data_IF_918534892892
#
_entry.id   IF_918534892892
#
_cell.length_a   1.000
_cell.length_b   1.000
_cell.length_c   1.000
_cell.angle_alpha   90.00
_cell.angle_beta   90.00
_cell.angle_gamma   90.00
#
_symmetry.space_group_name_H-M   'P 1'
#
loop_
_entity.id
_entity.type
_entity.pdbx_description
1 polymer ?
#
# COMPACT_ATOMS: atom_id res chain seq x y z
N UNK A 1 16.15 1.33 -46.41
CA UNK A 1 15.06 0.51 -45.50
C UNK A 1 14.98 1.09 -44.25
N UNK A 2 13.95 1.67 -43.86
CA UNK A 2 13.44 2.68 -42.81
C UNK A 2 13.14 1.38 -41.50
N UNK A 3 14.15 1.15 -40.55
CA UNK A 3 13.85 0.31 -39.32
C UNK A 3 12.20 1.43 -38.42
N UNK A 4 11.22 0.90 -38.76
CA UNK A 4 10.63 1.85 -37.47
C UNK A 4 10.61 1.07 -36.39
N UNK A 5 11.13 1.62 -35.54
CA UNK A 5 11.26 1.34 -34.00
C UNK A 5 9.79 1.03 -33.91
N UNK A 6 9.70 -0.34 -33.07
CA UNK A 6 7.92 -0.35 -32.64
C UNK A 6 7.54 0.41 -31.78
N UNK A 7 6.06 0.71 -31.87
CA UNK A 7 5.42 1.75 -31.33
C UNK A 7 5.00 1.62 -30.00
N UNK A 8 5.54 2.02 -28.84
CA UNK A 8 4.99 1.98 -27.81
C UNK A 8 3.42 1.35 -27.64
N UNK A 9 3.04 0.69 -27.07
CA UNK A 9 1.78 -0.50 -27.53
C UNK A 9 0.52 0.72 -26.44
N UNK A 10 -0.60 1.33 -26.72
CA UNK A 10 -1.62 1.65 -26.08
C UNK A 10 -2.00 1.37 -24.60
N UNK A 11 -1.99 1.92 -23.38
CA UNK A 11 -1.94 1.21 -22.07
C UNK A 11 -3.34 0.40 -22.33
N UNK A 12 -3.02 -0.93 -22.42
CA UNK A 12 -4.58 -1.76 -22.60
C UNK A 12 -5.25 -1.67 -21.74
N UNK A 13 -6.50 -1.01 -22.19
CA UNK A 13 -7.76 -1.45 -21.67
C UNK A 13 -8.14 -2.44 -21.06
N UNK A 14 -8.08 -2.62 -19.36
CA UNK A 14 -8.20 -4.11 -19.16
C UNK A 14 -9.72 -4.67 -19.13
N UNK A 15 -9.48 -5.54 -20.02
CA UNK A 15 -11.24 -6.54 -20.65
C UNK A 15 -11.23 -7.42 -19.85
N UNK A 16 -11.86 -7.47 -19.06
CA UNK A 16 -12.43 -8.54 -18.20
C UNK A 16 -14.15 -8.74 -19.02
N UNK A 17 -14.59 -10.15 -18.91
CA UNK A 17 -15.67 -10.62 -18.85
C UNK A 17 -16.75 -10.44 -17.99
N UNK A 18 -18.05 -10.56 -19.08
CA UNK A 18 -19.21 -10.57 -18.15
C UNK A 18 -19.24 -11.11 -16.79
N UNK A 19 -19.84 -11.21 -15.79
CA UNK A 19 -20.21 -9.78 -15.70
C UNK A 19 -19.66 -8.86 -15.12
N UNK A 20 -18.97 -8.57 -15.09
CA UNK A 20 -17.22 -7.71 -14.94
C UNK A 20 -17.97 -6.24 -16.01
N UNK A 21 -17.57 -5.02 -15.11
CA UNK A 21 -17.15 -4.04 -16.14
C UNK A 21 -16.42 -2.80 -15.95
N UNK A 22 -15.46 -2.75 -16.24
CA UNK A 22 -14.71 -1.46 -15.46
C UNK A 22 -14.80 0.00 -15.87
N UNK A 23 -14.95 0.63 -14.82
CA UNK A 23 -15.40 1.98 -14.74
C UNK A 23 -14.62 2.76 -14.56
N UNK A 24 -12.67 2.59 -13.96
CA UNK A 24 -11.70 3.24 -14.12
C UNK A 24 -10.41 2.60 -13.12
N UNK A 25 -9.43 2.84 -13.81
CA UNK A 25 -8.31 2.55 -13.02
C UNK A 25 -8.24 3.43 -11.54
N UNK A 26 -8.11 2.87 -10.34
CA UNK A 26 -7.60 3.24 -8.93
C UNK A 26 -6.94 3.30 -8.88
N UNK A 27 -5.30 2.64 -8.85
CA UNK A 27 -4.29 2.49 -9.03
C UNK A 27 -3.00 1.22 -9.80
N UNK A 28 -1.66 1.85 -9.76
CA UNK A 28 -0.91 1.13 -10.15
C UNK A 28 -0.14 0.53 -8.99
N UNK A 29 0.17 -0.85 -8.65
CA UNK A 29 1.02 -1.75 -8.12
C UNK A 29 2.28 -2.15 -8.45
N UNK A 30 3.26 -2.81 -7.78
CA UNK A 30 4.48 -3.38 -8.18
C UNK A 30 3.82 -4.94 -9.14
N UNK A 31 2.95 -5.74 -8.91
CA UNK A 31 2.54 -6.85 -9.50
C UNK A 31 1.62 -6.70 -10.06
N UNK A 32 0.57 -5.86 -10.37
CA UNK A 32 -0.58 -5.03 -11.40
C UNK A 32 -1.34 -4.45 -10.71
N UNK A 33 -2.04 -4.02 -11.59
CA UNK A 33 -3.47 -2.99 -11.44
C UNK A 33 -4.72 -2.89 -10.99
N UNK A 34 -4.74 -1.53 -10.68
CA UNK A 34 -6.37 -1.84 -9.44
C UNK A 34 -7.35 -1.30 -10.30
N UNK A 35 -7.93 -1.44 -10.34
CA UNK A 35 -9.50 -1.02 -11.07
C UNK A 35 -11.06 -1.02 -10.37
N UNK A 36 -11.47 -0.42 -10.70
CA UNK A 36 -12.95 -0.29 -10.06
C UNK A 36 -14.00 -0.31 -11.14
N UNK A 37 -14.63 -1.84 -11.14
CA UNK A 37 -15.47 -2.37 -11.49
C UNK A 37 -16.94 -2.53 -11.21
N UNK A 38 -17.87 -2.66 -12.07
CA UNK A 38 -19.36 -2.72 -11.89
C UNK A 38 -19.26 -4.19 -11.96
N UNK A 39 -19.89 -5.48 -11.06
CA UNK A 39 -20.32 -6.23 -11.04
C UNK A 39 -21.65 -6.46 -11.32
N UNK A 40 -22.32 -7.07 -12.05
CA UNK A 40 -23.94 -7.36 -12.14
C UNK A 40 -24.33 -8.70 -12.32
N UNK A 41 -25.76 -8.98 -11.59
CA UNK A 41 -25.82 -10.25 -11.56
C UNK A 41 -27.38 -10.35 -11.67
N UNK A 42 -28.09 -11.69 -11.45
CA UNK A 42 -30.05 -11.98 -11.54
C UNK A 42 -30.70 -10.79 -10.99
N UNK A 43 -31.89 -10.69 -11.97
CA UNK A 43 -32.71 -9.68 -11.11
C UNK A 43 -32.00 -7.76 -11.10
N UNK A 44 -31.50 -7.75 -11.99
CA UNK A 44 -30.64 -6.43 -12.04
C UNK A 44 -29.67 -5.73 -11.17
N UNK A 45 -29.24 -6.80 -10.13
CA UNK A 45 -28.37 -6.64 -8.91
C UNK A 45 -26.89 -5.79 -9.57
N UNK A 46 -26.65 -4.84 -8.99
CA UNK A 46 -25.65 -4.19 -9.37
C UNK A 46 -24.67 -3.92 -8.33
N UNK A 47 -23.23 -4.29 -8.10
CA UNK A 47 -22.68 -4.14 -7.03
C UNK A 47 -20.90 -3.13 -7.31
N UNK A 48 -20.47 -2.42 -6.72
CA UNK A 48 -19.09 -2.19 -7.23
C UNK A 48 -17.99 -3.04 -6.36
N UNK A 49 -17.08 -3.44 -7.19
CA UNK A 49 -16.14 -3.99 -6.63
C UNK A 49 -14.41 -3.62 -7.33
N UNK A 50 -13.60 -4.30 -6.58
CA UNK A 50 -12.51 -3.69 -6.81
C UNK A 50 -11.84 -5.13 -8.21
N UNK A 51 -10.95 -4.39 -8.75
CA UNK A 51 -10.39 -6.45 -10.27
C UNK A 51 -8.86 -6.01 -9.62
N UNK A 52 -8.11 -6.12 -9.01
CA UNK A 52 -6.62 -6.64 -9.16
C UNK A 52 -6.14 -7.58 -10.26
N UNK A 53 -5.95 -6.78 -11.52
CA UNK A 53 -5.10 -7.41 -12.66
C UNK A 53 -3.53 -7.19 -12.51
N UNK A 54 -3.08 -8.96 -13.23
CA UNK A 54 -1.62 -8.97 -12.80
C UNK A 54 -1.00 -7.61 -14.39
N UNK A 55 0.33 -7.29 -13.61
CA UNK A 55 0.66 -6.80 -15.08
C UNK A 55 0.82 -7.90 -15.82
N UNK A 56 1.33 -7.16 -17.67
CA UNK A 56 1.67 -8.21 -19.13
C UNK A 56 2.97 -8.86 -19.00
N UNK A 57 3.65 -8.27 -18.46
CA UNK A 57 5.26 -8.84 -17.97
C UNK A 57 5.27 -10.19 -16.89
N UNK A 58 4.12 -10.34 -16.04
CA UNK A 58 4.38 -11.17 -14.48
C UNK A 58 2.96 -12.61 -15.98
N UNK A 59 2.44 -12.03 -16.63
CA UNK A 59 0.66 -12.91 -17.31
C UNK A 59 1.84 -14.50 -17.43
N UNK A 60 3.00 -14.16 -18.48
CA UNK A 60 3.28 -15.63 -19.04
C UNK A 60 4.57 -16.07 -17.79
N UNK A 61 4.59 -15.61 -16.63
CA UNK A 61 5.61 -16.31 -15.45
C UNK A 61 5.02 -17.01 -14.77
N UNK A 62 4.95 -18.37 -15.01
CA UNK A 62 4.33 -19.44 -13.87
C UNK A 62 4.63 -18.86 -12.64
N UNK A 63 5.44 -18.86 -12.13
CA UNK A 63 5.89 -18.66 -10.63
C UNK A 63 4.92 -17.28 -10.04
N UNK A 64 4.42 -16.27 -10.85
CA UNK A 64 3.98 -14.83 -10.20
C UNK A 64 2.74 -15.59 -10.29
N UNK A 65 2.05 -16.01 -11.73
CA UNK A 65 0.16 -16.43 -11.59
C UNK A 65 0.29 -17.78 -10.06
N UNK A 66 1.19 -18.48 -10.49
CA UNK A 66 1.14 -19.62 -8.93
C UNK A 66 1.09 -18.45 -7.93
N UNK A 67 1.77 -17.60 -7.56
CA UNK A 67 1.92 -16.87 -6.17
C UNK A 67 0.70 -15.59 -6.24
N UNK A 68 0.39 -15.24 -7.25
CA UNK A 68 -1.13 -14.70 -7.03
C UNK A 68 -2.22 -15.03 -6.80
N UNK A 69 -2.64 -16.80 -7.32
CA UNK A 69 -3.29 -17.87 -7.34
C UNK A 69 -3.52 -18.07 -5.64
N UNK A 70 -1.93 -18.41 -5.05
CA UNK A 70 -1.89 -18.64 -3.63
C UNK A 70 -1.99 -17.42 -3.19
N UNK A 71 -1.91 -16.32 -3.49
CA UNK A 71 -2.59 -15.52 -2.04
C UNK A 71 -3.99 -15.31 -2.54
N UNK A 72 -4.75 -15.13 -3.42
CA UNK A 72 -6.28 -15.67 -3.78
C UNK A 72 -7.11 -16.73 -2.89
N UNK A 73 -6.01 -17.65 -2.84
CA UNK A 73 -6.64 -18.63 -1.76
C UNK A 73 -6.43 -18.75 -0.36
N UNK A 74 -5.22 -17.66 -0.13
CA UNK A 74 -4.84 -17.82 1.24
C UNK A 74 -5.50 -16.94 1.97
N UNK A 75 -5.91 -16.02 1.46
CA UNK A 75 -6.64 -14.78 2.09
C UNK A 75 -8.21 -15.20 1.75
N UNK A 76 -8.39 -15.45 0.94
CA UNK A 76 -10.07 -16.51 0.76
C UNK A 76 -10.31 -17.15 1.58
N UNK A 77 -9.92 -18.02 2.55
CA UNK A 77 -10.08 -18.46 3.88
C UNK A 77 -10.20 -17.29 4.77
N UNK A 78 -9.64 -16.34 4.80
CA UNK A 78 -9.80 -15.19 6.10
C UNK A 78 -11.51 -14.77 6.24
N UNK A 79 -11.92 -14.38 6.94
CA UNK A 79 -13.08 -13.89 7.60
C UNK A 79 -13.07 -13.07 8.33
N UNK A 80 -13.12 -11.81 8.24
CA UNK A 80 -12.94 -11.02 9.53
C UNK A 80 -13.56 -9.61 8.99
N UNK A 81 -13.66 -9.00 10.10
CA UNK A 81 -14.47 -7.50 9.52
C UNK A 81 -13.07 -6.49 9.01
N UNK A 82 -12.27 -6.73 9.32
CA UNK A 82 -11.21 -6.02 9.14
C UNK A 82 -9.63 -6.82 8.00
N UNK A 83 -10.31 -7.75 7.43
CA UNK A 83 -9.62 -8.11 6.33
C UNK A 83 -10.35 -7.86 5.01
N UNK A 84 -9.95 -7.82 4.11
CA UNK A 84 -10.19 -7.35 2.62
C UNK A 84 -10.95 -8.90 2.28
N UNK A 85 -12.28 -8.58 1.69
CA UNK A 85 -12.99 -9.76 1.07
C UNK A 85 -12.84 -10.25 -0.03
N UNK A 86 -12.07 -11.04 -0.22
CA UNK A 86 -12.11 -11.44 -1.92
C UNK A 86 -13.47 -12.49 -2.23
N UNK A 87 -13.69 -11.94 -3.33
CA UNK A 87 -14.93 -12.57 -3.75
C UNK A 87 -14.44 -13.74 -4.61
N UNK A 88 -13.92 -13.46 -5.71
CA UNK A 88 -13.58 -14.75 -7.04
C UNK A 88 -11.73 -14.18 -7.61
N UNK A 89 -11.33 -15.47 -7.77
CA UNK A 89 -9.88 -15.37 -8.48
C UNK A 89 -10.88 -15.96 -10.17
N UNK A 90 -10.64 -14.92 -11.26
CA UNK A 90 -11.01 -15.28 -12.48
C UNK A 90 -9.63 -15.55 -13.45
N UNK A 91 -9.68 -16.17 -14.15
CA UNK A 91 -9.23 -16.40 -15.74
C UNK A 91 -9.63 -15.18 -16.77
N UNK A 92 -9.10 -14.25 -17.16
CA UNK A 92 -9.46 -13.54 -18.30
C UNK A 92 -8.35 -14.01 -19.47
N UNK A 93 -9.13 -13.34 -20.44
CA UNK A 93 -8.12 -13.01 -21.86
C UNK A 93 -6.65 -12.55 -21.80
N UNK A 94 -7.17 -11.42 -20.67
CA UNK A 94 -5.89 -10.43 -19.95
C UNK A 94 -4.69 -11.44 -19.17
N UNK A 95 -5.27 -12.44 -18.28
CA UNK A 95 -4.60 -13.01 -17.60
C UNK A 95 -5.47 -12.89 -16.51
N UNK A 96 -5.35 -13.54 -15.00
CA UNK A 96 -5.77 -13.41 -14.25
C UNK A 96 -6.00 -12.78 -13.47
N UNK A 97 -7.28 -12.02 -12.96
CA UNK A 97 -7.83 -11.40 -12.14
C UNK A 97 -8.58 -11.19 -10.68
N UNK A 98 -7.92 -10.73 -9.94
CA UNK A 98 -8.88 -10.82 -8.76
C UNK A 98 -9.92 -10.04 -8.17
N UNK A 99 -11.28 -10.56 -8.02
CA UNK A 99 -12.27 -9.55 -7.72
C UNK A 99 -12.47 -9.48 -6.33
N UNK A 100 -12.20 -8.10 -5.51
CA UNK A 100 -12.77 -8.12 -4.61
C UNK A 100 -13.34 -6.59 -3.84
N UNK A 101 -13.46 -6.79 -2.34
CA UNK A 101 -14.64 -5.79 -2.01
C UNK A 101 -13.96 -4.31 -2.34
N UNK A 102 -15.00 -3.74 -2.82
CA UNK A 102 -14.73 -2.28 -2.76
C UNK A 102 -15.03 -1.57 -1.10
N UNK A 103 -13.79 -1.31 -0.77
CA UNK A 103 -13.80 -0.36 0.28
C UNK A 103 -13.63 1.33 -0.09
N UNK A 104 -15.05 1.47 0.47
CA UNK A 104 -15.53 3.44 -0.61
C UNK A 104 -14.41 4.07 0.93
N UNK A 105 -13.63 4.60 0.74
CA UNK A 105 -12.20 5.22 1.13
C UNK A 105 -10.75 5.19 1.00
N UNK A 106 -10.30 6.25 1.58
CA UNK A 106 -8.52 6.33 1.54
C UNK A 106 -7.88 5.20 2.16
N UNK A 107 -6.40 5.04 1.59
CA UNK A 107 -5.76 4.31 2.39
C UNK A 107 -5.52 5.57 3.60
N UNK A 108 -4.83 5.11 4.35
CA UNK A 108 -4.14 5.71 5.80
C UNK A 108 -2.73 6.89 5.40
N UNK A 109 -2.07 5.80 4.59
CA UNK A 109 -1.41 7.12 3.80
C UNK A 109 -1.95 8.35 2.79
N UNK A 110 -2.96 8.32 2.16
CA UNK A 110 -3.68 8.71 1.92
C UNK A 110 -4.80 9.92 3.02
N UNK A 111 -5.29 9.05 3.43
CA UNK A 111 -5.29 10.31 4.27
C UNK A 111 -4.76 11.19 5.54
N UNK A 112 -3.79 10.31 5.28
CA UNK A 112 -2.71 11.84 6.54
C UNK A 112 -1.85 12.84 5.67
N UNK A 113 -1.91 12.41 4.42
CA UNK A 113 -1.91 13.33 3.31
C UNK A 113 -2.66 14.33 3.10
N UNK A 114 -3.87 13.90 3.10
CA UNK A 114 -5.11 15.16 2.63
C UNK A 114 -5.73 15.75 3.90
N UNK A 115 -5.08 15.44 5.13
CA UNK A 115 -5.04 16.43 6.47
C UNK A 115 -5.58 17.71 6.00
N UNK A 116 -6.37 18.72 6.59
CA UNK A 116 -6.48 20.43 6.33
C UNK A 116 -5.62 20.83 6.93
N UNK A 117 -5.09 22.00 6.34
CA UNK A 117 -3.71 23.00 6.73
C UNK A 117 -4.37 23.77 8.25
N UNK A 118 -3.64 23.24 9.41
CA UNK A 118 -3.50 23.74 10.73
C UNK A 118 -3.72 22.56 12.07
N UNK A 119 -4.33 21.49 10.80
CA UNK A 119 -4.74 20.27 11.43
C UNK A 119 -3.70 19.45 12.12
N UNK A 120 -2.44 19.95 11.70
CA UNK A 120 -1.28 19.10 11.79
C UNK A 120 -1.05 17.65 11.16
N UNK A 121 -0.13 17.48 11.02
CA UNK A 121 0.48 15.98 9.94
C UNK A 121 -0.29 15.12 10.90
N UNK A 122 -0.39 15.26 12.16
CA UNK A 122 -0.66 13.95 12.61
C UNK A 122 -2.55 13.39 12.32
N UNK A 123 -2.69 12.18 12.73
CA UNK A 123 -4.24 11.81 13.09
C UNK A 123 -4.18 12.04 14.42
N UNK A 124 -5.66 12.30 14.67
CA UNK A 124 -6.26 12.22 16.58
C UNK A 124 -5.83 11.19 16.94
N UNK A 125 -5.13 11.06 17.81
CA UNK A 125 -4.40 9.59 18.77
C UNK A 125 -5.77 8.40 18.66
N UNK A 126 -6.85 9.16 19.22
CA UNK A 126 -8.10 7.79 19.10
C UNK A 126 -8.46 7.31 17.95
N UNK A 127 -8.63 7.88 16.35
CA UNK A 127 -8.31 7.15 15.39
C UNK A 127 -7.31 6.69 15.11
N UNK A 128 -6.00 6.80 15.23
CA UNK A 128 -4.77 6.15 15.32
C UNK A 128 -4.62 4.63 15.65
N UNK A 129 -4.98 4.70 16.97
CA UNK A 129 -5.41 4.22 18.21
C UNK A 129 -6.57 2.93 17.49
N UNK A 130 -7.77 3.30 17.05
CA UNK A 130 -8.25 2.47 16.41
C UNK A 130 -7.96 1.93 15.40
N UNK A 131 -7.02 2.08 13.93
CA UNK A 131 -6.77 2.14 13.21
C UNK A 131 -5.63 1.24 13.58
N UNK A 132 -4.94 0.94 14.77
CA UNK A 132 -3.92 -0.25 15.12
C UNK A 132 -4.71 -1.14 15.75
N UNK A 133 -5.70 -1.26 16.82
CA UNK A 133 -6.33 -2.25 17.11
C UNK A 133 -7.27 -3.18 16.34
N UNK A 134 -7.88 -2.30 14.99
CA UNK A 134 -8.38 -3.36 13.75
C UNK A 134 -7.37 -4.00 13.16
N UNK A 135 -6.25 -3.24 12.64
CA UNK A 135 -5.00 -4.22 12.62
C UNK A 135 -4.71 -5.16 13.19
N UNK A 136 -4.19 -4.68 14.31
CA UNK A 136 -3.84 -5.98 15.49
C UNK A 136 -5.35 -7.28 15.50
N UNK A 137 -6.15 -6.86 15.60
CA UNK A 137 -7.51 -8.16 15.32
C UNK A 137 -7.33 -9.13 14.05
N UNK A 138 -7.00 -7.72 12.73
CA UNK A 138 -6.96 -8.47 11.69
C UNK A 138 -5.59 -9.55 11.48
N UNK A 139 -4.56 -9.26 11.89
CA UNK A 139 -3.30 -9.93 12.07
C UNK A 139 -3.31 -10.64 12.88
N UNK A 140 -4.07 -10.71 13.69
CA UNK A 140 -4.05 -12.25 15.29
C UNK A 140 -5.35 -12.74 14.34
N UNK A 141 -6.75 -12.87 13.51
CA UNK A 141 -7.29 -13.54 13.40
C UNK A 141 -6.41 -14.50 11.96
N UNK A 142 -5.39 -13.92 11.02
CA UNK A 142 -4.88 -14.57 9.95
C UNK A 142 -4.11 -15.63 10.06
N UNK A 143 -3.47 -15.37 11.78
CA UNK A 143 -2.40 -16.42 11.99
C UNK A 143 -2.62 -17.12 12.68
N UNK A 144 -4.06 -17.35 13.47
CA UNK A 144 -4.92 -18.27 14.43
C UNK A 144 -6.13 -19.12 13.75
N UNK A 145 -6.81 -18.44 12.40
CA UNK A 145 -7.54 -18.94 11.95
C UNK A 145 -7.09 -20.54 11.25
N UNK A 146 -8.07 -21.25 11.24
CA UNK A 146 -7.43 -22.74 10.72
C UNK A 146 -8.35 -22.92 9.48
N UNK A 147 -7.36 -24.13 8.78
CA UNK A 147 -7.85 -24.56 7.43
C UNK A 147 -8.88 -25.35 7.45
N UNK A 148 -9.84 -25.57 6.52
CA UNK A 148 -10.54 -26.84 6.77
C UNK A 148 -10.43 -28.20 6.97
N UNK A 149 -8.89 -28.29 7.24
CA UNK A 149 -8.46 -29.58 7.92
C UNK A 149 -8.25 -29.47 9.42
N UNK A 150 -8.55 -28.20 9.77
CA UNK A 150 -8.07 -27.60 11.18
C UNK A 150 -6.89 -27.26 11.65
N UNK A 151 -6.03 -27.15 10.44
CA UNK A 151 -4.66 -27.04 10.93
C UNK A 151 -4.65 -25.39 10.77
N UNK A 152 -3.82 -24.56 11.73
CA UNK A 152 -3.56 -23.09 11.74
C UNK A 152 -2.88 -22.52 10.20
N UNK A 153 -3.39 -21.93 9.95
CA UNK A 153 -2.98 -21.24 8.40
C UNK A 153 -1.33 -20.87 8.51
N UNK A 154 -1.50 -20.01 9.54
CA UNK A 154 -0.77 -19.22 10.59
C UNK A 154 0.35 -18.33 8.97
N UNK A 155 -0.75 -17.36 8.66
CA UNK A 155 -0.71 -16.52 7.56
C UNK A 155 0.21 -15.22 8.21
N UNK A 156 0.86 -14.62 7.97
CA UNK A 156 1.79 -13.89 7.84
C UNK A 156 2.21 -12.69 7.16
N UNK A 157 1.53 -11.17 7.25
CA UNK A 157 1.14 -10.38 5.90
C UNK A 157 2.72 -10.27 5.54
N UNK A 158 3.64 -9.86 6.02
CA UNK A 158 4.66 -9.44 5.63
C UNK A 158 4.81 -7.94 4.24
N UNK A 159 3.90 -7.15 4.97
CA UNK A 159 3.27 -5.98 4.07
C UNK A 159 2.61 -4.57 5.00
N UNK A 160 2.81 -4.70 6.03
CA UNK A 160 1.76 -4.12 6.94
C UNK A 160 2.75 -2.58 6.67
N UNK A 161 1.91 -1.88 5.78
CA UNK A 161 2.15 -0.22 5.44
C UNK A 161 0.91 0.59 5.94
N UNK A 162 1.10 1.47 5.88
CA UNK A 162 0.09 3.22 5.67
C UNK A 162 -0.80 2.85 4.02
N UNK A 163 -0.43 2.29 3.33
CA UNK A 163 -0.71 2.12 2.24
C UNK A 163 -1.76 0.65 2.00
N UNK A 164 -1.44 -0.32 2.38
CA UNK A 164 -2.27 -1.32 2.50
C UNK A 164 -3.32 -1.35 3.62
N UNK A 165 -3.61 -0.15 4.73
CA UNK A 165 -4.39 0.51 5.41
C UNK A 165 -5.29 0.63 4.60
N UNK A 166 -6.62 0.64 4.56
CA UNK A 166 -8.16 1.44 4.10
C UNK A 166 -8.72 1.87 5.36
N UNK A 167 -9.73 2.32 4.98
CA UNK A 167 -10.48 3.63 6.15
C UNK A 167 -11.61 3.54 5.20
N UNK A 168 -13.14 2.89 5.06
CA UNK A 168 -14.26 3.13 4.71
C UNK A 168 -14.93 4.86 5.30
N UNK A 169 -15.33 5.33 4.07
CA UNK A 169 -16.29 6.72 4.94
C UNK A 169 -17.34 6.25 6.00
N UNK A 170 -17.71 5.38 6.40
CA UNK A 170 -18.30 5.33 7.64
C UNK A 170 -17.66 4.80 8.88
N UNK A 171 -15.89 4.73 8.77
CA UNK A 171 -15.20 4.33 9.44
C UNK A 171 -14.56 3.10 10.64
N UNK A 172 -14.80 2.01 9.10
CA UNK A 172 -14.37 0.51 9.10
C UNK A 172 -12.86 0.61 8.49
N UNK A 173 -11.88 -0.32 9.14
CA UNK A 173 -11.05 -0.23 8.57
C UNK A 173 -10.56 -1.53 7.95
N UNK A 174 -9.86 -1.52 7.37
CA UNK A 174 -9.71 -2.63 6.13
C UNK A 174 -7.97 -3.01 5.64
N UNK A 175 -7.46 -4.32 6.24
CA UNK A 175 -6.31 -4.47 5.37
C UNK A 175 -6.75 -5.05 4.29
N UNK A 176 -5.41 -4.70 3.29
CA UNK A 176 -5.00 -5.21 2.26
C UNK A 176 -4.00 -5.99 1.57
N UNK A 177 -3.56 -6.79 1.00
CA UNK A 177 -2.85 -6.96 0.03
C UNK A 177 -1.86 -8.14 0.51
N UNK A 178 -1.96 -9.07 1.20
CA UNK A 178 -1.21 -10.00 2.37
C UNK A 178 0.00 -10.24 1.48
N UNK A 179 1.29 -9.80 1.78
CA UNK A 179 2.22 -9.83 0.50
C UNK A 179 2.56 -11.49 0.62
N UNK A 180 2.37 -12.18 0.54
CA UNK A 180 2.13 -13.89 0.21
C UNK A 180 2.81 -14.20 -1.03
N UNK A 181 3.32 -13.07 -2.14
CA UNK A 181 4.19 -13.01 -2.96
C UNK A 181 5.89 -12.81 -2.56
N UNK A 182 5.57 -11.48 -1.65
CA UNK A 182 6.79 -11.25 -0.74
C UNK A 182 7.81 -12.47 -0.19
N UNK A 183 7.20 -13.41 0.13
CA UNK A 183 7.67 -14.31 0.90
C UNK A 183 8.68 -15.53 -0.12
N UNK A 184 8.03 -15.76 -1.42
CA UNK A 184 8.64 -16.86 -2.03
C UNK A 184 9.70 -16.54 -3.07
N UNK A 185 10.10 -15.07 -3.00
CA UNK A 185 10.41 -14.46 -4.32
C UNK A 185 11.87 -13.96 -2.98
N UNK A 186 12.67 -14.58 -2.22
CA UNK A 186 14.12 -14.23 -1.37
C UNK A 186 14.97 -13.11 -2.30
N UNK A 187 15.16 -13.51 -3.99
CA UNK A 187 15.74 -12.70 -4.82
C UNK A 187 15.21 -11.70 -5.32
N UNK A 188 13.52 -11.34 -5.23
CA UNK A 188 13.15 -10.35 -6.16
C UNK A 188 12.97 -9.00 -5.74
N UNK A 189 13.36 -8.98 -4.11
CA UNK A 189 13.52 -7.33 -3.60
C UNK A 189 14.57 -7.02 -4.10
N UNK A 190 15.54 -7.52 -4.07
CA UNK A 190 16.94 -7.17 -4.93
C UNK A 190 16.62 -6.53 -6.14
N UNK A 191 15.81 -7.00 -7.12
CA UNK A 191 15.86 -6.51 -8.62
C UNK A 191 15.12 -5.67 -8.89
N UNK A 192 13.79 -5.67 -8.09
CA UNK A 192 13.17 -4.53 -8.28
C UNK A 192 13.16 -3.20 -7.50
N UNK A 193 13.85 -2.54 -8.45
CA UNK A 193 14.73 -1.11 -7.82
C UNK A 193 13.17 -0.20 -7.49
N UNK A 194 12.01 -0.58 -7.32
CA UNK A 194 10.54 0.27 -7.34
C UNK A 194 10.10 0.40 -6.41
N UNK A 195 10.65 0.30 -4.72
CA UNK A 195 9.27 1.01 -3.61
C UNK A 195 10.66 1.46 -2.70
N UNK A 196 11.09 2.89 -3.39
CA UNK A 196 11.41 4.11 -1.71
C UNK A 196 10.44 3.90 -1.10
N UNK A 197 10.36 3.25 -0.16
CA UNK A 197 9.38 3.70 1.30
C UNK A 197 9.06 2.24 1.67
N UNK A 198 9.08 1.41 1.47
CA UNK A 198 8.81 0.06 2.03
C UNK A 198 9.76 -0.49 2.61
N UNK A 199 10.93 -0.24 2.72
CA UNK A 199 12.22 -0.59 3.26
C UNK A 199 11.99 0.12 5.41
N UNK A 200 11.10 0.94 4.91
CA UNK A 200 11.15 1.49 6.65
C UNK A 200 10.28 0.72 7.58
N UNK A 201 9.51 -0.12 7.07
CA UNK A 201 8.38 -0.96 7.72
C UNK A 201 9.35 -2.47 7.69
N UNK A 202 9.63 -2.44 7.39
CA UNK A 202 10.67 -4.09 7.37
C UNK A 202 11.57 -4.36 8.60
N UNK A 203 11.48 -5.43 9.60
CA UNK A 203 11.70 -5.74 11.01
C UNK A 203 13.00 -6.20 10.94
N UNK A 204 13.56 -6.01 12.13
CA UNK A 204 14.99 -5.73 11.98
C UNK A 204 15.05 -8.11 11.99
N UNK A 205 14.73 -8.78 12.04
CA UNK A 205 14.78 -10.06 11.81
C UNK A 205 14.52 -10.21 10.78
N UNK A 206 13.92 -9.32 9.81
CA UNK A 206 13.70 -9.55 8.45
C UNK A 206 15.18 -8.75 7.20
N UNK A 207 15.64 -7.76 7.82
CA UNK A 207 17.02 -7.37 7.68
C UNK A 207 18.30 -8.31 8.21
N UNK A 208 18.11 -8.73 8.75
CA UNK A 208 19.13 -10.12 9.41
C UNK A 208 19.06 -11.18 8.85
N UNK A 209 18.32 -11.91 8.08
CA UNK A 209 17.79 -12.93 7.28
C UNK A 209 17.84 -14.18 7.84
N UNK A 210 16.74 -13.50 9.80
CA UNK A 210 16.50 -14.27 10.25
C UNK A 210 15.41 -14.80 10.21
N UNK A 211 14.79 -16.07 11.00
CA UNK A 211 13.73 -16.68 10.90
C UNK A 211 12.30 -15.99 11.20
N UNK A 212 11.52 -15.49 9.99
CA UNK A 212 10.32 -14.51 10.25
C UNK A 212 9.00 -15.44 11.40
N UNK A 213 8.54 -14.65 12.04
CA UNK A 213 7.09 -14.79 12.19
C UNK A 213 6.47 -13.72 12.47
N UNK A 214 5.31 -14.12 13.53
CA UNK A 214 4.02 -12.77 13.36
C UNK A 214 4.31 -11.41 13.97
N UNK A 215 5.26 -11.72 14.47
CA UNK A 215 6.05 -10.76 14.98
C UNK A 215 6.44 -9.65 14.31
N UNK A 216 6.89 -9.90 13.24
CA UNK A 216 7.26 -8.91 12.27
C UNK A 216 6.06 -7.66 11.55
N UNK A 217 5.25 -8.58 11.40
CA UNK A 217 3.80 -7.55 11.40
C UNK A 217 3.61 -6.87 12.43
N UNK A 218 4.12 -7.14 13.72
CA UNK A 218 3.65 -6.41 14.90
C UNK A 218 4.36 -5.15 14.83
N UNK A 219 5.89 -5.23 14.27
CA UNK A 219 6.99 -4.30 14.31
C UNK A 219 6.28 -3.54 13.06
N UNK A 220 5.93 -4.04 11.99
CA UNK A 220 5.23 -2.90 10.79
C UNK A 220 4.31 -1.88 11.13
N UNK A 221 3.43 -2.76 12.17
CA UNK A 221 2.07 -2.13 12.44
C UNK A 221 2.78 -0.92 13.58
N UNK A 222 3.70 -1.18 14.31
CA UNK A 222 3.85 -0.61 15.41
C UNK A 222 4.90 1.10 14.64
N UNK A 223 5.26 0.76 13.61
CA UNK A 223 6.15 1.52 12.18
C UNK A 223 4.97 2.39 12.24
N UNK A 224 3.91 2.00 11.50
CA UNK A 224 2.77 2.60 11.20
C UNK A 224 2.19 3.06 12.31
N UNK A 225 1.67 3.01 13.80
CA UNK A 225 1.13 3.93 14.73
C UNK A 225 2.05 4.99 14.65
N UNK A 226 3.04 4.64 14.97
CA UNK A 226 4.38 6.00 15.44
C UNK A 226 4.06 7.03 14.14
N UNK A 227 4.10 6.51 12.91
CA UNK A 227 3.70 7.56 11.74
C UNK A 227 2.39 8.10 11.99
N UNK A 228 1.47 7.31 11.94
CA UNK A 228 0.17 7.97 12.04
C UNK A 228 -0.02 9.31 13.36
N UNK A 229 0.59 8.45 14.81
CA UNK A 229 0.18 9.59 15.53
C UNK A 229 1.35 10.86 15.90
N UNK A 230 2.60 10.73 15.53
CA UNK A 230 3.59 11.83 14.74
C UNK A 230 3.43 12.35 13.52
N UNK A 231 2.55 12.01 12.49
CA UNK A 231 2.52 12.33 11.35
C UNK A 231 3.59 12.82 10.48
N UNK A 232 4.74 12.25 11.42
CA UNK A 232 6.00 12.01 10.22
C UNK A 232 6.30 10.58 9.65
N UNK A 233 7.81 10.19 9.04
CA UNK A 233 8.42 8.69 8.45
C UNK A 233 9.23 8.08 9.74
N UNK A 234 9.26 7.54 10.85
CA UNK A 234 10.01 6.54 11.46
C UNK A 234 11.52 6.68 11.59
N UNK A 235 12.03 6.12 10.04
CA UNK A 235 13.50 5.41 9.64
C UNK A 235 13.04 6.90 8.46
N UNK A 236 13.19 7.84 8.39
CA UNK A 236 13.28 8.85 6.99
C UNK A 236 14.97 9.05 6.72
N UNK A 237 15.52 8.56 6.06
CA UNK A 237 16.76 8.63 5.35
C UNK A 237 16.71 9.12 3.59
N UNK A 238 18.05 10.01 3.76
CA UNK A 238 18.06 9.95 2.46
C UNK A 238 18.32 8.88 1.41
N UNK A 239 19.07 7.77 1.90
CA UNK A 239 18.87 6.66 1.05
C UNK A 239 18.45 4.91 1.45
N UNK A 240 18.35 4.11 0.78
CA UNK A 240 17.30 3.00 1.24
C UNK A 240 18.39 2.38 2.35
N UNK A 241 19.61 2.44 2.19
CA UNK A 241 21.15 1.90 2.74
C UNK A 241 20.90 2.63 4.36
N UNK A 242 20.95 3.40 4.28
CA UNK A 242 20.82 4.63 5.59
C UNK A 242 19.45 3.97 6.65
N UNK A 243 18.03 3.90 5.74
CA UNK A 243 16.69 3.39 6.63
C UNK A 243 17.18 2.07 6.96
N UNK A 244 18.19 0.98 6.42
CA UNK A 244 18.04 -0.10 7.08
C UNK A 244 19.52 0.00 8.04
N UNK A 245 20.25 0.89 7.81
CA UNK A 245 21.20 0.89 9.25
C UNK A 245 20.36 1.57 10.09
N UNK A 246 19.61 2.46 10.08
CA UNK A 246 18.62 3.07 11.02
C UNK A 246 17.79 2.30 11.93
N UNK A 247 17.14 0.97 11.03
CA UNK A 247 16.29 0.31 11.57
C UNK A 247 17.09 -0.84 12.40
N UNK A 248 18.18 -1.46 11.84
CA UNK A 248 19.35 -2.23 12.66
C UNK A 248 20.12 -1.52 13.88
N UNK A 249 20.80 -0.54 13.78
CA UNK A 249 21.70 -0.19 14.89
C UNK A 249 21.50 1.27 15.21
N UNK A 250 20.34 1.80 15.06
CA UNK A 250 20.35 3.07 15.98
C UNK A 250 19.09 2.98 16.95
N UNK A 251 18.89 4.02 17.95
CA UNK A 251 18.25 4.23 18.72
C UNK A 251 16.78 4.51 18.06
N UNK A 252 15.80 4.10 18.31
CA UNK A 252 14.37 4.48 18.23
C UNK A 252 14.10 6.06 18.17
N UNK A 253 13.52 7.06 17.76
CA UNK A 253 12.79 7.69 17.94
C UNK A 253 11.78 7.97 18.89
N UNK A 254 12.03 8.30 19.78
CA UNK A 254 10.57 8.35 20.85
C UNK A 254 9.57 9.18 20.58
N UNK A 255 7.93 8.99 20.51
CA UNK A 255 7.31 9.83 20.27
C UNK A 255 7.01 11.15 20.77
N UNK A 256 7.38 11.34 21.72
CA UNK A 256 7.31 12.30 22.76
C UNK A 256 8.21 13.72 22.84
N UNK A 257 9.61 13.28 21.66
CA UNK A 257 10.46 13.45 21.31
C UNK A 257 10.15 14.59 20.16
N UNK A 258 8.89 14.12 19.32
CA UNK A 258 8.70 15.11 18.23
C UNK A 258 7.17 15.44 18.62
N UNK A 259 6.49 14.78 19.30
CA UNK A 259 5.00 15.27 19.63
C UNK A 259 5.10 15.37 21.20
N UNK A 260 5.25 17.06 21.39
CA UNK A 260 5.70 17.00 23.18
C UNK A 260 4.02 17.02 23.84
N UNK A 261 2.89 16.74 23.55
CA UNK A 261 2.07 16.33 24.48
C UNK A 261 1.42 14.82 24.49
N UNK A 262 2.17 13.95 24.17
CA UNK A 262 2.14 12.32 23.59
C UNK A 262 1.88 11.62 24.85
N UNK A 263 1.07 10.99 25.43
CA UNK A 263 0.55 10.07 26.71
C UNK A 263 1.67 9.10 26.43
N UNK A 264 2.33 9.26 27.99
CA UNK A 264 3.41 8.09 28.44
C UNK A 264 3.38 6.85 28.28
N UNK A 265 1.52 5.93 28.25
CA UNK A 265 1.36 4.95 28.45
C UNK A 265 1.21 4.49 27.01
N UNK A 266 0.87 5.29 26.06
CA UNK A 266 0.92 5.06 24.55
C UNK A 266 2.07 4.93 24.03
N UNK A 267 2.94 5.56 24.59
CA UNK A 267 4.42 5.74 24.26
C UNK A 267 5.48 4.61 24.59
N UNK A 268 4.71 3.75 25.56
CA UNK A 268 5.30 2.42 26.18
C UNK A 268 4.59 1.62 25.29
N UNK A 269 3.53 1.55 25.15
CA UNK A 269 3.29 0.36 24.17
C UNK A 269 3.84 0.78 22.73
N UNK A 270 3.89 1.79 22.07
CA UNK A 270 4.62 1.58 20.72
C UNK A 270 5.74 1.66 20.79
N UNK A 271 6.85 1.98 21.84
CA UNK A 271 8.07 1.50 22.06
C UNK A 271 8.00 -0.29 22.05
N UNK A 272 7.34 -0.70 22.87
CA UNK A 272 7.39 -2.35 23.19
C UNK A 272 7.42 -3.45 21.92
N UNK A 273 6.33 -2.27 21.31
CA UNK A 273 5.93 -3.09 19.83
C UNK A 273 7.27 -2.93 18.96
N UNK A 274 7.89 -1.79 19.27
CA UNK A 274 8.68 -1.47 18.01
C UNK A 274 10.47 -2.06 19.01
N UNK A 275 10.28 -3.11 19.61
CA UNK A 275 11.47 -3.86 20.19
C UNK A 275 12.21 -4.41 19.40
N UNK A 276 13.81 -4.12 19.55
CA UNK A 276 14.80 -4.26 18.41
C UNK A 276 14.76 -6.18 18.04
N UNK A 277 14.70 -6.29 18.89
CA UNK A 277 13.92 -8.09 19.90
C UNK A 277 12.98 -8.44 19.98
N UNK A 278 12.12 -9.57 18.67
CA UNK A 278 11.17 -9.49 18.72
C UNK A 278 11.08 -10.41 20.36
N UNK A 279 11.74 -11.01 21.20
CA UNK A 279 11.10 -11.78 22.37
C UNK A 279 10.74 -10.65 23.60
N UNK A 280 11.17 -9.24 23.24
CA UNK A 280 10.51 -7.96 23.94
C UNK A 280 9.37 -7.35 23.49
N UNK A 281 9.03 -7.90 22.08
CA UNK A 281 7.81 -7.46 21.65
C UNK A 281 6.37 -7.97 22.21
N UNK A 282 5.13 -7.85 22.27
CA UNK A 282 3.79 -8.21 22.94
C UNK A 282 3.55 -10.03 22.16
N UNK A 283 3.36 -10.90 22.51
CA UNK A 283 3.42 -12.55 22.80
C UNK A 283 2.45 -12.85 21.44
N UNK A 284 1.58 -11.82 20.99
CA UNK A 284 0.81 -11.89 20.00
C UNK A 284 0.22 -10.66 19.67
N UNK A 285 -0.42 -10.14 18.54
CA UNK A 285 -0.91 -9.34 17.87
C UNK A 285 -2.61 -8.93 18.72
N UNK A 286 -3.28 -9.64 19.70
CA UNK A 286 -4.04 -10.17 20.48
C UNK A 286 -3.66 -8.76 21.74
N UNK A 287 -2.64 -9.64 22.24
CA UNK A 287 -1.89 -8.59 23.41
C UNK A 287 -1.45 -7.06 23.14
N UNK A 288 -1.45 -7.02 21.86
CA UNK A 288 -0.73 -5.63 21.83
C UNK A 288 -1.80 -4.76 21.34
N UNK A 289 -3.13 -5.89 20.93
CA UNK A 289 -4.76 -4.50 20.69
C UNK A 289 -5.19 -4.56 22.33
N UNK A 290 -5.02 -4.89 22.83
CA UNK A 290 -5.63 -5.39 24.68
C UNK A 290 -4.87 -4.21 25.48
N UNK A 291 -4.05 -3.73 24.92
CA UNK A 291 -2.54 -2.97 25.70
C UNK A 291 -3.37 -1.38 24.79
N UNK A 292 -3.20 -1.46 23.48
CA UNK A 292 -4.10 0.04 22.95
C UNK A 292 -5.52 0.28 23.18
N UNK A 293 -6.34 -1.21 23.62
CA UNK A 293 -7.65 -0.77 24.49
C UNK A 293 -7.87 -0.39 25.70
N UNK A 294 -6.71 -0.22 26.79
CA UNK A 294 -6.58 -0.31 27.70
C UNK A 294 -6.30 1.47 28.04
N UNK A 295 -4.93 1.58 27.35
CA UNK A 295 -4.60 3.12 26.66
C UNK A 295 -6.13 3.63 26.25
N UNK A 296 -6.70 3.07 25.58
CA UNK A 296 -8.09 4.09 25.17
C UNK A 296 -8.82 4.10 26.19
N UNK A 297 -9.09 3.01 27.07
CA UNK A 297 -9.81 3.72 28.09
C UNK A 297 -9.63 4.50 29.29
N UNK A 298 -7.74 4.48 29.36
CA UNK A 298 -7.21 5.24 30.78
C UNK A 298 -7.60 6.73 30.36
N UNK A 299 -7.40 7.28 28.53
CA UNK A 299 -7.70 8.36 28.32
C UNK A 299 -9.53 8.66 28.27
N UNK A 300 -10.59 8.02 28.03
CA UNK A 300 -11.80 7.95 27.39
C UNK A 300 -11.78 8.16 26.07
N UNK A 301 -10.78 7.35 24.98
CA UNK A 301 -10.64 7.79 23.87
C UNK A 301 -12.06 7.13 23.29
N UNK A 302 -13.21 7.79 22.75
CA UNK A 302 -13.97 6.64 21.84
C UNK A 302 -13.22 6.08 21.01
N UNK A 303 -13.11 4.71 20.42
CA UNK A 303 -12.36 4.48 19.67
C UNK A 303 -13.41 2.98 18.88
N UNK A 304 -14.66 3.85 18.62
CA UNK A 304 -15.68 3.30 17.78
C UNK A 304 -15.19 3.95 16.29
N UNK A 305 -16.12 3.05 15.48
CA UNK A 305 -16.26 3.48 13.42
C UNK A 305 -16.58 4.89 13.43
N UNK A 306 -17.42 5.41 14.48
CA UNK A 306 -17.99 6.84 14.09
C UNK A 306 -17.16 7.81 14.07
N UNK A 307 -16.35 8.09 15.32
CA UNK A 307 -15.57 8.75 15.27
C UNK A 307 -14.24 9.08 14.14
N UNK A 308 -14.13 8.16 13.77
CA UNK A 308 -12.98 7.93 12.73
C UNK A 308 -13.82 8.21 11.45
N UNK A 309 -14.67 7.65 11.30
CA UNK A 309 -15.23 7.87 10.25
C UNK A 309 -15.36 9.95 9.95
N UNK A 310 -15.89 10.72 11.05
CA UNK A 310 -15.54 11.69 11.15
C UNK A 310 -14.57 12.51 10.56
N UNK A 311 -13.11 11.87 10.79
CA UNK A 311 -11.46 12.37 10.71
C UNK A 311 -11.20 12.27 9.05
N UNK A 312 -12.25 11.03 8.44
CA UNK A 312 -12.50 10.52 7.05
C UNK A 312 -13.13 11.65 6.06
N UNK A 313 -14.29 11.82 6.69
CA UNK A 313 -15.32 13.33 6.26
C UNK A 313 -14.37 14.06 5.67
N UNK A 314 -13.60 14.81 7.14
CA UNK A 314 -12.96 16.13 7.15
C UNK A 314 -11.92 16.06 6.15
N UNK A 315 -11.38 15.11 5.46
CA UNK A 315 -10.51 15.05 4.50
C UNK A 315 -10.36 14.72 3.22
N UNK A 316 -11.63 14.33 3.34
CA UNK A 316 -12.12 13.93 1.67
C UNK A 316 -13.06 14.87 1.02
N UNK A 317 -12.84 15.70 0.40
CA UNK A 317 -14.40 16.28 -0.05
C UNK A 317 -15.25 15.50 -0.41
N UNK A 318 -16.55 16.31 -0.75
CA UNK A 318 -17.60 15.81 -1.19
C UNK A 318 -17.39 15.25 -2.61
N UNK A 319 -17.00 13.96 -2.89
CA UNK A 319 -17.35 13.49 -3.81
C UNK A 319 -19.04 14.11 -4.72
N UNK A 320 -18.67 14.63 -5.94
CA UNK A 320 -20.18 14.25 -6.30
C UNK A 320 -20.75 12.59 -6.77
N UNK A 321 -21.82 12.60 -6.22
CA UNK A 321 -22.40 10.97 -6.01
C UNK A 321 -22.38 10.53 -7.39
N UNK A 322 -21.33 9.12 -7.33
CA UNK A 322 -21.68 8.49 -8.26
C UNK A 322 -22.83 7.92 -8.62
N UNK A 323 -23.95 8.60 -8.36
CA UNK A 323 -25.01 8.27 -8.86
C UNK A 323 -25.52 8.96 -10.28
N UNK A 324 -24.56 8.92 -10.97
CA UNK A 324 -24.33 9.34 -12.24
C UNK A 324 -24.44 8.66 -12.88
N UNK A 325 -24.83 7.27 -12.76
CA UNK A 325 -25.85 6.33 -13.33
C UNK A 325 -27.35 6.56 -12.97
N UNK A 326 -27.95 7.13 -13.50
CA UNK A 326 -29.48 7.01 -13.92
C UNK A 326 -29.85 5.50 -14.05
N UNK A 327 -30.34 5.61 -13.24
CA UNK A 327 -31.38 4.27 -13.51
C UNK A 327 -32.60 4.49 -14.99
N UNK A 328 -31.80 4.35 -15.52
CA UNK A 328 -32.59 4.71 -17.17
C UNK A 328 -33.32 3.61 -17.32
N UNK A 329 -34.94 3.45 -16.99
CA UNK A 329 -35.67 2.56 -17.80
C UNK A 329 -36.22 3.34 -18.95
N UNK A 330 -35.39 3.03 -19.68
CA UNK A 330 -36.43 4.03 -21.42
C UNK A 330 -35.85 3.35 -22.25
N UNK A 331 -35.98 2.49 -23.25
CA UNK A 331 -35.57 2.42 -24.72
C UNK A 331 -35.26 3.59 -25.34
N UNK A 332 -34.03 3.65 -26.05
CA UNK A 332 -33.98 4.23 -27.04
C UNK A 332 -32.60 4.11 -27.89
N UNK A 333 -32.74 4.04 -29.35
CA UNK A 333 -31.43 3.22 -30.22
C UNK A 333 -30.17 4.23 -30.29
N UNK A 334 -29.32 3.60 -30.08
CA UNK A 334 -27.52 4.42 -30.44
C UNK A 334 -27.64 5.54 -31.63
N UNK A 335 -27.21 6.58 -31.46
CA UNK A 335 -26.76 6.84 -32.89
C UNK A 335 -25.26 7.94 -32.63
N UNK A 336 -24.63 7.88 -33.80
CA UNK A 336 -23.21 7.79 -33.79
C UNK A 336 -22.74 9.29 -33.59
N UNK A 337 -21.83 9.96 -32.84
CA UNK A 337 -21.54 11.11 -32.47
C UNK A 337 -20.23 11.34 -32.89
N UNK A 338 -20.42 11.75 -34.82
CA UNK A 338 -19.06 12.74 -35.37
C UNK A 338 -18.70 14.07 -34.83
N UNK A 339 -18.07 14.93 -34.27
CA UNK A 339 -17.33 15.57 -33.93
C UNK A 339 -16.11 16.20 -33.86
N UNK A 340 -15.51 16.28 -35.22
CA UNK A 340 -13.98 17.04 -35.48
C UNK A 340 -14.32 17.86 -34.64
N UNK A 341 -13.37 18.57 -33.88
CA UNK A 341 -13.17 20.04 -33.44
C UNK A 341 -11.53 20.21 -33.63
N UNK A 342 -11.53 21.33 -34.08
CA UNK A 342 -10.69 22.38 -34.83
C UNK A 342 -9.61 22.72 -33.79
N UNK A 343 -8.22 22.77 -34.24
CA UNK A 343 -7.07 23.08 -33.46
C UNK A 343 -6.93 24.80 -33.62
N UNK A 344 -7.05 25.38 -32.35
CA UNK A 344 -6.44 26.96 -33.10
C UNK A 344 -5.03 26.93 -32.13
N UNK A 345 -4.22 27.51 -33.47
CA UNK A 345 -2.94 27.88 -33.45
C UNK A 345 -2.18 28.38 -32.01
N UNK A 346 -1.51 28.29 -31.68
CA UNK A 346 -0.42 29.34 -30.59
C UNK A 346 0.62 29.17 -31.03
N UNK A 347 1.56 30.33 -31.64
CA UNK A 347 2.78 30.79 -32.18
C UNK A 347 3.78 30.54 -30.92
N UNK A 348 4.91 29.82 -31.20
CA UNK A 348 5.84 29.52 -30.09
C UNK A 348 7.05 30.46 -30.65
N UNK A 349 7.83 31.48 -29.47
CA UNK A 349 8.96 31.94 -29.30
C UNK A 349 10.42 31.05 -29.15
N UNK A 350 11.21 31.21 -29.20
CA UNK A 350 12.14 30.37 -29.20
C UNK A 350 12.99 30.28 -27.78
N UNK A 351 12.96 29.47 -27.01
CA UNK A 351 13.63 29.50 -25.56
C UNK A 351 15.10 29.49 -25.96
N UNK A 352 16.39 30.12 -24.51
CA UNK A 352 17.35 29.93 -24.96
C UNK A 352 18.11 28.66 -24.93
N UNK A 353 19.05 28.05 -25.43
CA UNK A 353 20.15 26.75 -25.52
C UNK A 353 20.91 27.10 -23.78
N UNK A 354 20.83 25.59 -23.22
CA UNK A 354 21.52 25.88 -21.48
C UNK A 354 22.57 25.08 -22.15
N UNK A 355 23.75 25.85 -21.51
CA UNK A 355 25.48 26.29 -21.52
C UNK A 355 26.23 24.89 -20.34
N UNK A 356 25.20 23.77 -19.85
CA UNK A 356 25.77 22.80 -18.85
C UNK A 356 26.30 21.83 -19.57
N UNK A 357 25.79 22.10 -20.78
CA UNK A 357 26.51 20.48 -21.18
C UNK A 357 27.76 20.14 -21.75
N UNK A 358 28.77 21.80 -21.38
CA UNK A 358 30.39 21.71 -21.18
C UNK A 358 31.05 21.35 -20.12
N UNK A 359 30.18 21.46 -18.68
CA UNK A 359 30.60 21.22 -17.60
C UNK A 359 31.16 19.45 -16.91
N UNK A 360 30.17 18.53 -17.60
CA UNK A 360 30.18 17.75 -17.62
C UNK A 360 31.36 16.74 -18.25
N UNK A 361 31.79 16.90 -18.77
CA UNK A 361 32.51 16.31 -20.61
C UNK A 361 34.01 16.63 -19.42
N UNK A 362 34.51 17.47 -18.96
CA UNK A 362 35.67 18.25 -18.24
C UNK A 362 36.01 17.38 -16.96
N UNK A 363 34.95 17.38 -15.92
CA UNK A 363 34.93 16.11 -14.92
C UNK A 363 35.60 14.70 -15.00
N UNK A 364 35.47 14.44 -16.00
CA UNK A 364 35.31 13.08 -16.14
C UNK A 364 36.91 12.74 -16.53
N UNK A 365 37.60 13.45 -17.32
CA UNK A 365 38.65 13.40 -17.71
C UNK A 365 39.99 13.65 -16.66
N UNK A 366 39.57 14.57 -15.80
CA UNK A 366 40.89 14.45 -14.28
C UNK A 366 40.36 12.86 -13.20
N UNK A 367 39.28 12.52 -13.06
CA UNK A 367 38.98 11.48 -12.62
C UNK A 367 40.10 9.82 -13.12
N UNK A 368 40.13 10.06 -14.07
CA UNK A 368 40.82 8.86 -15.13
C UNK A 368 42.43 9.00 -14.82
N UNK A 369 42.76 10.24 -14.49
CA UNK A 369 43.92 10.44 -14.43
C UNK A 369 44.63 10.39 -12.74
N UNK A 370 43.55 10.42 -11.99
CA UNK A 370 43.91 10.61 -10.99
C UNK A 370 43.83 9.17 -10.36
N UNK A 371 43.62 8.16 -10.93
CA UNK A 371 42.85 6.15 -11.17
C UNK A 371 44.39 5.61 -11.44
N UNK A 372 45.04 6.52 -12.29
CA UNK A 372 46.10 5.51 -13.07
C UNK A 372 47.33 6.12 -12.43
N UNK A 373 47.44 6.96 -11.50
CA UNK A 373 48.93 7.53 -11.39
C UNK A 373 49.21 6.62 -9.45
N UNK A 374 47.95 6.12 -9.05
CA UNK A 374 47.80 5.80 -7.31
C UNK A 374 48.12 3.80 -7.77
N UNK A 375 47.80 3.28 -8.72
CA UNK A 375 47.32 1.49 -8.86
C UNK A 375 48.41 0.74 -9.48
N UNK A 376 49.87 1.62 -10.03
CA UNK A 376 50.32 1.09 -11.05
C UNK A 376 51.84 0.75 -10.31
N UNK A 377 52.15 1.26 -9.28
CA UNK A 377 53.77 1.36 -8.82
C UNK A 377 54.38 0.01 -7.93
N UNK A 378 53.18 -1.01 -7.73
CA UNK A 378 53.43 -2.51 -7.03
C UNK A 378 52.74 -3.73 -7.62
N UNK A 379 52.81 -3.72 -9.04
CA UNK A 379 53.14 -4.76 -9.90
C UNK A 379 54.10 -4.85 -10.69
#
# INVERSE_FOLDING_TARGET
MLHLAPTPSPPTRLVVSEPLRVVRKLASGGMGDLYLAQQTGPGGFQRMVVVKALHAQFTDQPEFVRMFANEAQLVGHLRHPNIIHIYELREEPSGYVLVMEYVRGPSVLNLLRARPQGAGKALPLPAAVRIAISVAEALHHAYTECGPDGVPLRIIHRDVTLSNILVSRDGHVKLIDFGVAKALTSESMTRAGTVKGKASYLSPEQLRNRPIDHRADQFALAVSLWEMTVGERLFHRETELQTLHAILHEPYPRPSTVAGDYPADLEAVVLRALAPDRDERFADHRAFADALRAVARAHGWDVDAAPLAAVVAESLPEERSDTGLTFATGTSQPTPFDHEVSEPSIAVRPSPSPRWRYAVIGLMTVATAVFWLFVVPHL
#
